data_IF_077036480668
#
_entry.id   IF_077036480668
#
_cell.length_a   1.000
_cell.length_b   1.000
_cell.length_c   1.000
_cell.angle_alpha   90.00
_cell.angle_beta   90.00
_cell.angle_gamma   90.00
#
_symmetry.space_group_name_H-M   'P 1'
#
loop_
_entity.id
_entity.type
_entity.pdbx_description
1 polymer ?
#
# COMPACT_ATOMS: atom_id res chain seq x y z
N UNK A 1 -46.87 -33.34 -45.62
CA UNK A 1 -46.19 -33.24 -44.10
C UNK A 1 -44.69 -33.04 -43.86
N UNK A 2 -44.06 -31.74 -44.75
CA UNK A 2 -42.65 -31.75 -44.79
C UNK A 2 -41.81 -30.09 -43.86
N UNK A 3 -42.68 -29.46 -44.46
CA UNK A 3 -42.79 -27.86 -44.16
C UNK A 3 -42.38 -27.34 -42.39
N UNK A 4 -43.35 -28.49 -41.95
CA UNK A 4 -43.46 -27.85 -40.10
C UNK A 4 -42.24 -28.18 -39.62
N UNK A 5 -41.40 -29.67 -39.97
CA UNK A 5 -40.12 -30.65 -39.42
C UNK A 5 -39.32 -29.56 -39.74
N UNK A 6 -39.06 -29.01 -40.86
CA UNK A 6 -38.16 -28.43 -41.14
C UNK A 6 -38.02 -26.92 -40.47
N UNK A 7 -39.39 -26.38 -40.58
CA UNK A 7 -39.04 -24.76 -39.25
C UNK A 7 -39.15 -25.18 -38.28
N UNK A 8 -39.20 -26.47 -37.21
CA UNK A 8 -39.15 -26.36 -36.06
C UNK A 8 -37.61 -27.24 -35.74
N UNK A 9 -36.94 -27.97 -36.99
CA UNK A 9 -35.57 -28.29 -36.66
C UNK A 9 -34.56 -26.54 -37.01
N UNK A 10 -35.17 -26.18 -37.89
CA UNK A 10 -34.55 -24.46 -37.99
C UNK A 10 -34.81 -23.72 -36.55
N UNK A 11 -35.71 -23.50 -35.79
CA UNK A 11 -36.16 -22.94 -34.79
C UNK A 11 -35.77 -23.75 -33.73
N UNK A 12 -35.61 -24.81 -33.42
CA UNK A 12 -34.71 -25.56 -32.49
C UNK A 12 -33.26 -25.15 -32.73
N UNK A 13 -32.68 -25.29 -33.57
CA UNK A 13 -31.58 -24.71 -34.03
C UNK A 13 -30.98 -23.39 -33.71
N UNK A 14 -31.95 -22.35 -33.79
CA UNK A 14 -32.13 -20.65 -34.02
C UNK A 14 -32.07 -21.13 -32.60
N UNK A 15 -32.43 -21.74 -31.57
CA UNK A 15 -32.72 -21.40 -30.20
C UNK A 15 -31.08 -21.91 -29.12
N UNK A 16 -30.68 -22.98 -29.96
CA UNK A 16 -29.37 -23.69 -29.31
C UNK A 16 -28.50 -22.79 -29.76
N UNK A 17 -28.19 -22.05 -30.88
CA UNK A 17 -26.88 -21.31 -31.26
C UNK A 17 -27.34 -19.40 -30.32
N UNK A 18 -28.61 -19.54 -30.03
CA UNK A 18 -28.56 -18.64 -29.04
C UNK A 18 -27.96 -18.19 -27.76
N UNK A 19 -28.46 -19.66 -27.05
CA UNK A 19 -28.14 -20.48 -26.14
C UNK A 19 -26.67 -19.93 -25.54
N UNK A 20 -25.51 -20.56 -26.83
CA UNK A 20 -24.19 -21.04 -26.88
C UNK A 20 -23.80 -19.30 -26.69
N UNK A 21 -24.59 -18.73 -27.70
CA UNK A 21 -23.82 -17.22 -27.68
C UNK A 21 -24.04 -16.58 -26.05
N UNK A 22 -25.20 -16.44 -25.37
CA UNK A 22 -25.83 -16.36 -24.31
C UNK A 22 -24.26 -16.95 -23.43
N UNK A 23 -24.37 -18.28 -23.43
CA UNK A 23 -23.12 -18.69 -22.49
C UNK A 23 -21.93 -18.13 -22.96
N UNK A 24 -21.57 -17.78 -23.95
CA UNK A 24 -20.08 -17.39 -24.31
C UNK A 24 -19.92 -15.78 -24.25
N UNK A 25 -20.77 -14.86 -24.37
CA UNK A 25 -21.28 -13.49 -23.17
C UNK A 25 -20.95 -13.60 -22.13
N UNK A 26 -21.63 -14.49 -20.73
CA UNK A 26 -21.32 -14.52 -20.01
C UNK A 26 -19.72 -15.11 -19.20
N UNK A 27 -19.53 -16.00 -19.87
CA UNK A 27 -17.64 -16.32 -19.67
C UNK A 27 -16.95 -15.27 -19.91
N UNK A 28 -16.88 -14.53 -20.42
CA UNK A 28 -16.13 -13.48 -20.93
C UNK A 28 -16.18 -12.22 -19.47
N UNK A 29 -17.55 -12.10 -19.11
CA UNK A 29 -17.91 -11.28 -17.90
C UNK A 29 -16.76 -11.34 -16.87
N UNK A 30 -16.08 -12.70 -16.25
CA UNK A 30 -15.29 -12.53 -15.05
C UNK A 30 -13.97 -12.62 -14.94
N UNK A 31 -13.55 -11.15 -15.73
CA UNK A 31 -12.32 -10.72 -14.91
C UNK A 31 -12.42 -9.29 -14.86
N UNK A 32 -13.14 -8.73 -13.61
CA UNK A 32 -12.89 -7.75 -12.90
C UNK A 32 -11.36 -7.89 -12.39
N UNK A 33 -10.54 -7.67 -12.54
CA UNK A 33 -9.06 -7.61 -11.53
C UNK A 33 -9.29 -6.64 -10.71
N UNK A 34 -9.43 -6.76 -9.68
CA UNK A 34 -9.97 -5.64 -8.04
C UNK A 34 -8.43 -5.16 -8.45
N UNK A 35 -8.21 -3.93 -8.99
CA UNK A 35 -7.56 -2.74 -8.57
C UNK A 35 -7.85 -2.30 -7.68
N UNK A 36 -7.17 -3.08 -5.92
CA UNK A 36 -7.50 -2.53 -4.79
C UNK A 36 -6.86 -0.88 -4.80
N UNK A 37 -7.76 -0.25 -5.06
CA UNK A 37 -7.49 1.11 -5.03
C UNK A 37 -6.35 1.68 -3.82
N UNK A 38 -5.11 1.59 -3.88
CA UNK A 38 -4.61 1.96 -2.86
C UNK A 38 -5.09 3.41 -2.68
N UNK A 39 -5.39 2.88 -1.05
CA UNK A 39 -5.87 4.34 -0.92
C UNK A 39 -4.82 5.76 -0.34
N UNK A 40 -5.07 6.48 -1.07
CA UNK A 40 -3.99 7.87 -0.95
C UNK A 40 -4.46 8.25 0.20
N UNK A 41 -4.70 8.12 1.40
CA UNK A 41 -4.69 8.14 2.71
C UNK A 41 -3.41 7.92 3.46
N UNK A 42 -2.14 8.57 2.58
CA UNK A 42 -0.90 8.65 3.19
C UNK A 42 -0.47 10.06 2.92
N UNK A 43 -0.45 10.66 4.29
CA UNK A 43 -0.26 12.29 4.22
C UNK A 43 1.14 11.81 4.02
N UNK A 44 1.78 13.27 4.17
CA UNK A 44 3.24 13.80 3.42
C UNK A 44 4.54 13.37 4.12
N UNK A 45 4.10 12.57 5.23
CA UNK A 45 5.01 12.35 6.18
C UNK A 45 6.18 11.43 5.93
N UNK A 46 6.45 10.40 4.60
CA UNK A 46 6.58 9.17 4.27
C UNK A 46 7.62 9.68 2.76
N UNK A 47 8.95 9.26 2.86
CA UNK A 47 9.56 9.41 1.40
C UNK A 47 8.98 8.45 0.30
N UNK A 48 8.84 9.10 -0.53
CA UNK A 48 8.29 8.56 -1.70
C UNK A 48 9.25 7.49 -2.37
N UNK A 49 8.94 6.17 -2.73
CA UNK A 49 9.69 5.02 -3.09
C UNK A 49 10.36 4.13 -2.99
N UNK A 50 9.70 4.18 -1.72
CA UNK A 50 9.87 2.63 -0.72
C UNK A 50 8.91 1.41 -0.38
N UNK A 51 9.34 0.23 -0.56
CA UNK A 51 8.19 -0.50 -1.01
C UNK A 51 7.71 -0.83 0.34
N UNK A 52 7.48 0.06 1.90
CA UNK A 52 6.71 0.00 2.63
C UNK A 52 5.20 0.38 2.73
N UNK A 53 4.15 -0.97 3.32
CA UNK A 53 3.03 -0.77 3.57
C UNK A 53 2.86 -0.55 4.73
N UNK A 54 1.63 -0.19 5.18
CA UNK A 54 1.19 0.37 6.59
C UNK A 54 1.29 -0.71 7.15
N UNK A 55 0.84 -1.54 6.36
CA UNK A 55 0.80 -2.99 7.46
C UNK A 55 2.26 -3.67 7.87
N UNK A 56 3.31 -3.39 7.68
CA UNK A 56 4.86 -3.61 7.55
C UNK A 56 4.66 -2.77 8.97
N UNK A 57 4.45 -1.62 9.36
CA UNK A 57 4.47 -0.72 10.41
C UNK A 57 3.44 -1.58 11.83
N UNK A 58 2.67 -2.36 11.33
CA UNK A 58 1.75 -3.20 12.50
C UNK A 58 2.67 -4.61 12.44
N UNK A 59 3.47 -5.14 11.55
CA UNK A 59 4.05 -6.27 11.35
C UNK A 59 5.51 -6.39 12.33
N UNK A 60 5.78 -4.91 12.10
CA UNK A 60 7.82 -5.11 12.00
C UNK A 60 7.69 -3.93 13.09
N UNK A 61 6.94 -2.60 13.18
CA UNK A 61 7.04 -1.76 14.11
C UNK A 61 7.74 -0.56 13.72
N UNK A 62 8.02 0.61 14.36
CA UNK A 62 9.07 2.17 14.66
C UNK A 62 10.30 0.90 15.72
N UNK A 63 10.36 -0.21 15.79
CA UNK A 63 11.53 -0.90 16.29
C UNK A 63 12.59 -1.49 15.04
N UNK A 64 11.74 -1.30 13.95
CA UNK A 64 12.84 -1.81 12.77
C UNK A 64 13.94 -0.69 12.50
N UNK A 65 13.33 0.93 12.79
CA UNK A 65 14.46 1.94 13.08
C UNK A 65 15.53 1.85 13.81
N UNK A 66 15.59 0.70 15.06
CA UNK A 66 16.28 0.66 16.02
C UNK A 66 17.39 -0.49 15.52
N UNK A 67 16.84 -1.70 14.64
CA UNK A 67 17.33 -2.93 14.60
C UNK A 67 18.10 -2.95 13.08
N UNK A 68 17.70 -1.41 12.38
CA UNK A 68 18.25 -1.60 10.76
C UNK A 68 19.36 -0.36 10.79
N UNK A 69 19.45 0.61 11.93
CA UNK A 69 20.25 1.74 12.34
C UNK A 69 22.10 1.27 11.86
N UNK A 70 22.62 2.18 10.92
CA UNK A 70 23.76 2.05 11.14
C UNK A 70 24.61 2.04 12.09
N UNK A 71 25.21 1.28 12.19
CA UNK A 71 26.50 1.45 13.85
C UNK A 71 26.89 2.86 14.18
N UNK A 72 27.39 3.54 13.15
CA UNK A 72 28.38 4.86 13.47
C UNK A 72 26.95 5.94 13.88
N UNK A 73 25.61 5.89 13.68
CA UNK A 73 24.54 6.36 14.07
C UNK A 73 23.78 6.34 15.47
N UNK A 74 24.46 4.70 15.94
CA UNK A 74 24.24 4.67 17.40
C UNK A 74 24.74 4.63 18.24
N UNK A 75 25.94 5.93 18.38
CA UNK A 75 26.63 6.11 19.28
C UNK A 75 26.74 7.84 19.57
N UNK A 76 26.28 8.72 18.47
CA UNK A 76 26.02 10.24 18.16
C UNK A 76 24.86 10.96 18.39
N UNK A 77 25.23 11.32 19.53
CA UNK A 77 23.95 12.13 20.36
C UNK A 77 23.50 13.46 19.03
N UNK A 78 22.25 13.68 18.94
CA UNK A 78 22.10 14.96 18.01
C UNK A 78 20.87 15.79 18.58
N UNK A 79 21.06 16.97 17.87
CA UNK A 79 20.25 17.89 18.66
C UNK A 79 18.75 17.90 17.32
N UNK A 80 17.36 17.53 18.06
CA UNK A 80 16.48 17.26 16.82
C UNK A 80 15.62 18.93 17.11
N UNK A 81 15.04 19.31 16.38
CA UNK A 81 14.34 20.44 16.10
C UNK A 81 12.91 19.47 15.82
N UNK A 82 11.57 19.73 15.83
CA UNK A 82 10.64 19.58 15.96
C UNK A 82 10.35 20.53 14.97
N UNK A 83 8.64 20.58 14.40
CA UNK A 83 8.02 21.65 13.48
C UNK A 83 7.42 23.16 14.49
N UNK A 84 7.00 22.77 15.67
CA UNK A 84 6.78 23.68 16.50
C UNK A 84 7.80 24.73 16.59
N UNK A 85 9.52 24.26 16.48
CA UNK A 85 10.61 24.72 17.17
C UNK A 85 11.08 24.54 18.33
N UNK A 86 10.68 23.46 19.04
CA UNK A 86 10.86 23.07 20.27
C UNK A 86 12.47 22.01 19.80
N UNK A 87 13.23 22.18 20.62
CA UNK A 87 14.46 21.40 20.75
C UNK A 87 14.45 20.48 21.40
N UNK A 88 15.07 19.11 21.40
CA UNK A 88 15.29 18.30 21.83
C UNK A 88 16.83 17.17 21.82
N UNK A 89 17.42 17.16 22.88
CA UNK A 89 19.12 15.95 22.22
C UNK A 89 18.40 14.89 22.46
N UNK A 90 18.76 13.71 21.67
CA UNK A 90 18.19 12.43 21.03
C UNK A 90 19.96 11.54 22.13
N UNK A 91 19.46 11.05 22.67
CA UNK A 91 21.45 9.98 22.51
C UNK A 91 21.91 9.73 21.56
N UNK A 92 21.07 9.04 20.23
CA UNK A 92 21.46 9.35 18.94
C UNK A 92 20.31 9.34 17.96
N UNK A 93 20.44 9.36 16.43
CA UNK A 93 20.20 9.42 15.57
C UNK A 93 19.09 8.70 15.28
N UNK A 94 19.22 7.21 15.36
CA UNK A 94 18.45 6.03 15.35
C UNK A 94 16.89 6.30 16.25
N UNK A 95 17.27 6.88 17.55
CA UNK A 95 16.18 7.26 18.61
C UNK A 95 15.51 7.79 18.15
N UNK A 96 15.65 8.89 17.42
CA UNK A 96 15.41 10.26 17.16
C UNK A 96 14.49 9.64 15.89
N UNK A 97 14.54 9.10 14.63
CA UNK A 97 13.76 8.65 13.91
C UNK A 97 12.85 6.96 14.56
N UNK A 98 12.85 6.76 15.71
CA UNK A 98 12.35 5.98 16.59
C UNK A 98 10.94 6.64 16.89
N UNK A 99 11.38 7.58 17.84
CA UNK A 99 10.25 8.80 18.19
C UNK A 99 9.47 9.39 17.21
N UNK A 100 10.20 9.81 16.18
CA UNK A 100 9.12 10.17 14.80
C UNK A 100 8.14 9.28 14.19
N UNK A 101 8.68 8.10 14.80
CA UNK A 101 7.59 7.48 14.13
C UNK A 101 6.47 6.61 15.01
N UNK A 102 6.73 6.93 16.28
CA UNK A 102 5.86 6.53 17.71
C UNK A 102 4.93 8.16 17.79
N UNK A 103 5.88 9.30 17.64
CA UNK A 103 5.00 10.43 18.52
C UNK A 103 4.08 11.33 17.03
N UNK A 104 4.87 10.79 15.83
CA UNK A 104 3.67 11.64 14.88
C UNK A 104 4.66 13.08 14.65
N UNK A 105 4.99 12.98 16.11
CA UNK A 105 6.58 14.34 16.21
C UNK A 105 7.13 14.16 15.01
N UNK A 106 7.92 15.29 14.27
CA UNK A 106 8.80 15.34 13.01
C UNK A 106 10.11 15.88 13.34
N UNK A 107 11.00 15.51 14.12
CA UNK A 107 12.47 15.68 14.73
C UNK A 107 13.62 15.55 13.51
N UNK A 108 13.62 16.87 13.13
CA UNK A 108 15.11 16.93 12.31
C UNK A 108 16.09 17.33 13.15
N UNK A 109 17.38 16.78 12.60
CA UNK A 109 18.54 17.11 12.94
C UNK A 109 18.86 18.59 12.91
N UNK A 110 19.19 19.44 14.00
CA UNK A 110 19.47 20.85 13.54
C UNK A 110 21.37 20.86 14.16
N UNK A 111 21.80 20.01 15.14
CA UNK A 111 22.98 19.97 15.18
C UNK A 111 23.51 18.37 15.50
N UNK A 112 24.83 18.47 15.38
CA UNK A 112 25.28 17.10 15.92
C UNK A 112 26.23 17.32 17.31
N UNK A 113 25.88 16.32 18.54
CA UNK A 113 25.79 16.68 19.47
C UNK A 113 24.24 17.21 20.74
N UNK A 114 24.87 17.86 21.70
CA UNK A 114 23.65 17.82 22.59
C UNK A 114 22.95 19.35 21.77
N UNK A 115 21.37 19.69 21.99
CA UNK A 115 20.75 21.23 22.18
C UNK A 115 21.82 21.94 23.37
#
# INVERSE_FOLDING_TARGET
>A
MKVNYHLTNMARVSLLIIAVICILILFSATNAKSKKKKSHIGGDFYPKGTRFFVTDLFVSGCKTFLDTCARSYKYQEVCGQDYNGDYKTFENYCLMEYENCNTWKNWKVFKKGRC
#
